data_IF_600035164002
#
_entry.id   IF_600035164002
#
_cell.length_a   1.000
_cell.length_b   1.000
_cell.length_c   1.000
_cell.angle_alpha   90.00
_cell.angle_beta   90.00
_cell.angle_gamma   90.00
#
_symmetry.space_group_name_H-M   'P 1'
#
loop_
_entity.id
_entity.type
_entity.pdbx_description
1 polymer ?
#
# COMPACT_ATOMS: atom_id res chain seq x y z
N UNK A 1 -0.15 -5.41 0.20
CA UNK A 1 -0.81 -4.09 0.78
C UNK A 1 0.21 -2.79 0.78
N UNK A 2 -0.15 -1.66 2.11
CA UNK A 2 0.80 -1.22 2.43
C UNK A 2 0.84 -0.59 3.61
N UNK A 3 -0.65 -0.18 4.36
CA UNK A 3 -0.23 0.24 5.41
C UNK A 3 -0.59 -0.97 6.35
N UNK A 4 0.22 -0.85 7.79
CA UNK A 4 0.34 -1.80 8.51
C UNK A 4 0.83 -3.38 7.84
N UNK A 5 1.39 -3.30 6.79
CA UNK A 5 2.29 -4.11 6.30
C UNK A 5 2.88 -4.01 5.60
N UNK A 6 3.17 -2.74 5.30
CA UNK A 6 5.15 -2.34 4.41
C UNK A 6 5.38 -1.32 5.42
N UNK A 7 4.33 -0.47 5.68
CA UNK A 7 4.51 1.08 6.47
C UNK A 7 3.49 1.43 7.66
N UNK A 8 3.47 2.44 8.39
CA UNK A 8 3.03 2.70 9.34
C UNK A 8 2.56 4.30 9.30
N UNK A 9 1.20 4.81 9.35
CA UNK A 9 1.23 6.41 8.86
C UNK A 9 0.31 7.10 9.92
N UNK A 10 0.47 7.73 10.11
CA UNK A 10 -0.37 8.87 11.83
C UNK A 10 -0.08 10.48 11.39
N UNK A 11 -1.78 10.86 11.23
CA UNK A 11 -1.40 12.04 11.63
C UNK A 11 -0.78 13.06 13.07
N UNK A 12 -0.78 12.06 13.65
CA UNK A 12 0.09 12.28 15.08
C UNK A 12 1.38 13.07 14.91
N UNK A 13 2.22 13.75 15.19
CA UNK A 13 3.65 13.63 14.94
C UNK A 13 4.18 12.67 15.49
N UNK A 14 5.44 12.38 14.49
CA UNK A 14 6.18 10.71 15.20
C UNK A 14 7.31 11.42 14.79
N UNK A 15 8.72 11.34 15.85
CA UNK A 15 10.02 11.91 16.11
C UNK A 15 10.42 11.85 15.39
N UNK A 16 10.63 10.06 15.04
CA UNK A 16 11.61 9.77 14.26
C UNK A 16 11.07 8.95 12.77
N UNK A 17 9.85 9.51 12.14
CA UNK A 17 9.03 9.48 10.86
C UNK A 17 10.34 9.01 9.55
N UNK A 18 10.16 8.27 8.99
CA UNK A 18 10.76 7.71 7.59
C UNK A 18 10.69 8.79 6.53
N UNK A 19 9.41 8.66 6.54
CA UNK A 19 8.98 9.95 5.29
C UNK A 19 7.82 11.00 6.01
N UNK A 20 7.86 12.04 6.02
CA UNK A 20 6.39 12.88 5.80
C UNK A 20 6.19 13.30 4.45
N UNK A 21 4.80 12.83 4.49
CA UNK A 21 4.06 13.36 3.52
C UNK A 21 3.02 14.26 3.66
N UNK A 22 2.79 15.25 2.53
CA UNK A 22 1.96 16.57 2.92
C UNK A 22 0.73 16.09 2.00
N UNK A 23 -0.67 15.58 2.71
CA UNK A 23 -1.17 15.52 2.28
C UNK A 23 -2.64 16.40 2.22
N UNK A 24 -3.68 16.99 1.63
CA UNK A 24 -4.70 17.78 1.50
C UNK A 24 -5.90 16.66 1.58
N UNK A 25 -6.73 17.49 2.59
CA UNK A 25 -7.89 16.83 3.16
C UNK A 25 -8.62 18.02 3.27
N UNK A 26 -9.93 17.96 2.48
CA UNK A 26 -10.81 19.06 2.51
C UNK A 26 -10.20 20.54 2.57
N UNK A 27 -9.04 20.39 1.73
CA UNK A 27 -8.83 22.04 1.24
C UNK A 27 -7.49 22.18 1.92
N UNK A 28 -7.14 21.29 3.73
CA UNK A 28 -5.84 21.69 4.55
C UNK A 28 -5.19 20.84 3.82
N UNK A 29 -3.99 21.44 4.17
CA UNK A 29 -2.63 20.36 4.31
C UNK A 29 -2.22 20.07 5.56
N UNK A 30 -2.43 18.42 5.08
CA UNK A 30 -1.83 17.38 6.62
C UNK A 30 -0.47 17.11 6.85
N UNK A 31 0.05 16.96 7.53
CA UNK A 31 1.32 16.51 7.27
C UNK A 31 1.30 14.35 7.91
N UNK A 32 1.39 13.99 7.34
CA UNK A 32 1.13 12.01 7.40
C UNK A 32 2.61 11.40 7.90
N UNK A 33 2.60 11.25 9.12
CA UNK A 33 4.23 10.70 9.43
C UNK A 33 4.33 9.33 9.43
N UNK A 34 5.53 8.51 8.29
CA UNK A 34 5.12 7.28 7.89
C UNK A 34 6.48 6.63 8.23
N UNK A 35 6.05 5.58 8.67
CA UNK A 35 7.22 4.81 9.76
C UNK A 35 7.35 3.65 8.50
N UNK A 36 8.63 3.06 8.07
CA UNK A 36 8.77 2.24 7.39
C UNK A 36 9.02 0.62 8.27
N UNK A 37 8.32 -0.60 7.89
CA UNK A 37 8.68 -1.81 9.19
C UNK A 37 9.89 -1.99 8.50
N UNK A 38 10.90 -2.86 9.59
CA UNK A 38 12.00 -3.28 9.48
C UNK A 38 12.34 -4.34 8.24
N UNK A 39 12.95 -4.21 7.74
CA UNK A 39 13.55 -5.18 6.16
C UNK A 39 12.79 -4.84 5.47
N UNK A 40 11.91 -3.61 5.15
CA UNK A 40 10.82 -3.53 4.11
C UNK A 40 11.75 -3.32 2.62
N UNK A 41 13.08 -2.52 2.75
CA UNK A 41 13.93 -2.72 2.29
C UNK A 41 14.20 -3.87 0.67
N UNK A 42 14.98 -4.75 1.65
CA UNK A 42 15.45 -5.95 1.68
C UNK A 42 13.91 -6.76 1.26
N UNK A 43 13.29 -6.60 1.89
CA UNK A 43 11.78 -7.51 1.16
C UNK A 43 11.13 -6.90 -0.46
N UNK A 44 11.14 -5.77 -0.54
CA UNK A 44 11.13 -5.17 -1.75
C UNK A 44 11.75 -5.64 -2.82
N UNK A 45 12.66 -5.26 -2.58
CA UNK A 45 13.49 -5.81 -3.59
C UNK A 45 13.55 -7.28 -3.85
N UNK A 46 13.68 -7.79 -2.93
CA UNK A 46 13.90 -9.30 -3.41
C UNK A 46 12.42 -9.95 -3.60
N UNK A 47 11.15 -9.19 -3.49
CA UNK A 47 9.69 -9.45 -4.24
C UNK A 47 9.78 -9.29 -5.37
N UNK A 48 10.35 -7.92 -6.08
CA UNK A 48 10.43 -7.81 -7.02
C UNK A 48 11.16 -8.12 -8.38
N UNK A 49 12.13 -9.54 -7.31
CA UNK A 49 12.92 -10.27 -8.80
C UNK A 49 12.03 -11.45 -9.11
N UNK A 50 11.34 -11.78 -7.83
CA UNK A 50 10.41 -13.51 -7.59
C UNK A 50 9.32 -13.34 -8.57
N UNK A 51 8.57 -11.95 -8.38
CA UNK A 51 7.13 -11.83 -8.31
C UNK A 51 6.71 -10.41 -9.94
N UNK A 52 6.12 -10.54 -10.59
CA UNK A 52 5.13 -9.12 -10.76
C UNK A 52 4.55 -9.04 -9.39
N UNK A 53 5.24 -8.04 -8.82
CA UNK A 53 4.16 -7.24 -7.01
C UNK A 53 3.57 -5.96 -8.26
N UNK A 54 2.23 -6.26 -7.20
CA UNK A 54 1.09 -5.15 -7.13
C UNK A 54 0.70 -4.36 -6.28
N UNK A 55 1.31 -3.23 -5.88
CA UNK A 55 1.12 -2.32 -4.71
C UNK A 55 -1.17 -1.93 -4.45
N UNK A 56 -1.75 -3.03 -4.28
CA UNK A 56 -3.57 -2.58 -3.88
C UNK A 56 -3.44 -2.46 -2.19
N UNK A 57 -3.54 -1.33 -2.76
CA UNK A 57 -3.97 -0.87 -0.83
C UNK A 57 -5.58 0.21 -0.77
N UNK A 58 -6.43 -0.17 0.74
CA UNK A 58 -7.52 0.67 -0.01
C UNK A 58 -7.48 2.49 0.50
N UNK A 59 -6.02 2.67 0.80
CA UNK A 59 -5.91 4.00 0.67
C UNK A 59 -5.95 4.88 -0.54
N UNK A 60 -6.20 6.15 -0.25
CA UNK A 60 -6.61 7.24 -1.70
C UNK A 60 -5.39 7.21 -2.09
N UNK A 61 -4.84 7.55 -3.34
CA UNK A 61 -3.67 8.01 -4.17
C UNK A 61 -2.99 8.56 -3.78
N UNK A 62 -3.04 10.32 -3.38
CA UNK A 62 -2.90 11.26 -2.99
C UNK A 62 -1.53 10.96 -1.90
N UNK A 63 -2.18 9.86 -0.92
CA UNK A 63 -1.15 9.58 0.06
C UNK A 63 -0.18 8.30 -0.70
N UNK A 64 -1.01 7.04 -0.62
CA UNK A 64 -0.29 5.67 -1.02
C UNK A 64 0.87 5.99 -2.32
N UNK A 65 0.39 6.99 -3.26
CA UNK A 65 1.22 7.00 -4.58
C UNK A 65 2.90 7.70 -4.12
N UNK A 66 2.88 9.04 -3.29
CA UNK A 66 3.95 9.62 -2.73
C UNK A 66 4.68 8.68 -1.30
N UNK A 67 4.30 8.09 -0.85
CA UNK A 67 4.74 6.86 -0.08
C UNK A 67 5.37 5.96 -0.96
N UNK A 68 5.26 5.06 -1.78
CA UNK A 68 5.45 4.17 -2.97
C UNK A 68 6.53 5.03 -3.76
N UNK A 69 6.73 5.88 -4.02
CA UNK A 69 7.18 6.52 -5.21
C UNK A 69 8.93 6.76 -4.13
N UNK A 70 8.65 6.48 -3.17
CA UNK A 70 9.87 6.71 -1.64
C UNK A 70 10.54 5.47 -1.49
N UNK A 71 9.25 4.56 -1.20
CA UNK A 71 9.45 3.29 -0.91
C UNK A 71 10.02 2.12 -1.80
N UNK A 72 9.76 2.63 -2.85
CA UNK A 72 10.25 1.20 -4.13
C UNK A 72 11.36 2.06 -5.10
N UNK A 73 12.50 1.35 -4.57
CA UNK A 73 13.65 1.85 -5.47
C UNK A 73 13.94 0.93 -6.34
N UNK A 74 13.31 -0.05 -6.29
CA UNK A 74 13.90 -0.83 -7.46
C UNK A 74 12.67 -1.04 -8.59
N UNK A 75 11.73 -0.45 -8.41
CA UNK A 75 10.56 -0.11 -9.86
C UNK A 75 10.39 -1.61 -9.53
N UNK A 76 10.07 -2.52 -8.08
CA UNK A 76 9.24 -3.93 -8.07
C UNK A 76 7.86 -3.58 -8.19
N UNK A 77 7.31 -2.82 -8.02
CA UNK A 77 5.69 -2.78 -8.04
C UNK A 77 5.32 -2.12 -9.76
N UNK A 78 4.93 -2.88 -9.84
CA UNK A 78 4.39 -3.41 -11.34
C UNK A 78 3.46 -2.60 -12.01
N UNK A 79 2.20 -2.18 -10.96
CA UNK A 79 1.04 -1.48 -10.77
C UNK A 79 0.60 -1.05 -9.69
N UNK A 80 -0.14 -0.07 -9.49
CA UNK A 80 -0.66 0.39 -8.03
C UNK A 80 -2.28 0.46 -8.48
N UNK A 81 -2.50 -0.05 -6.80
CA UNK A 81 -4.13 -0.32 -7.11
C UNK A 81 -4.79 0.35 -5.72
N UNK A 82 -5.64 1.08 -6.04
CA UNK A 82 -6.29 2.49 -4.70
C UNK A 82 -7.33 1.92 -4.43
N UNK A 83 -7.84 2.59 -3.55
CA UNK A 83 -9.21 2.56 -2.99
C UNK A 83 -10.31 2.61 -3.55
N UNK A 84 -10.29 2.95 -5.16
CA UNK A 84 -11.35 2.95 -6.27
C UNK A 84 -11.32 1.60 -7.01
N UNK A 85 -10.21 0.59 -6.59
CA UNK A 85 -9.83 -0.62 -7.23
C UNK A 85 -11.06 -1.75 -6.26
N UNK A 86 -10.72 -1.14 -5.39
CA UNK A 86 -11.22 -2.16 -3.81
C UNK A 86 -12.88 -2.16 -4.40
N UNK A 87 -13.70 -3.43 -3.59
CA UNK A 87 -14.95 -3.73 -3.79
C UNK A 87 -15.14 -2.90 -2.43
N UNK A 88 -16.42 -2.39 -2.26
CA UNK A 88 -16.65 -1.95 -1.01
C UNK A 88 -18.04 -2.63 -0.60
N UNK A 89 -17.88 -3.93 0.26
CA UNK A 89 -18.80 -4.86 0.91
C UNK A 89 -18.67 -4.91 2.01
N UNK A 90 -19.81 -5.04 2.72
CA UNK A 90 -20.67 -5.12 3.63
C UNK A 90 -19.58 -3.99 4.83
N UNK A 91 -19.25 -2.77 4.61
CA UNK A 91 -18.15 -1.90 5.14
C UNK A 91 -16.80 -1.85 4.92
N UNK A 92 -16.12 -2.80 4.42
CA UNK A 92 -15.26 -3.16 3.96
C UNK A 92 -13.88 -2.96 2.58
N UNK A 93 -13.09 -2.48 2.01
CA UNK A 93 -12.95 -2.80 1.00
C UNK A 93 -11.79 -3.93 0.95
N UNK A 94 -12.83 -4.70 0.25
CA UNK A 94 -12.06 -6.13 -0.80
C UNK A 94 -11.39 -5.96 -1.54
N UNK A 95 -10.32 -6.32 -1.72
CA UNK A 95 -9.16 -6.51 -2.91
C UNK A 95 -9.49 -7.79 -3.65
N UNK A 96 -10.70 -7.80 -4.48
CA UNK A 96 -11.39 -8.94 -5.36
C UNK A 96 -10.00 -9.07 -6.56
N UNK A 97 -9.85 -10.71 -6.08
CA UNK A 97 -7.93 -10.70 -6.95
C UNK A 97 -8.97 -11.02 -8.35
N UNK A 98 -9.88 -11.58 -8.26
CA UNK A 98 -10.94 -12.01 -9.70
C UNK A 98 -10.59 -11.03 -11.04
N UNK A 99 -10.70 -9.64 -10.31
CA UNK A 99 -10.21 -8.37 -11.30
C UNK A 99 -9.02 -8.05 -11.63
N UNK A 100 -7.97 -9.11 -11.28
CA UNK A 100 -6.55 -8.47 -12.02
C UNK A 100 -6.39 -9.33 -13.16
N UNK A 101 -6.92 -10.31 -13.38
CA UNK A 101 -6.80 -10.78 -15.19
C UNK A 101 -5.41 -11.20 -14.76
N UNK A 102 -5.85 -11.85 -13.98
CA UNK A 102 -4.44 -13.02 -13.56
C UNK A 102 -5.06 -14.53 -13.26
N UNK A 103 -4.29 -15.52 -13.47
CA UNK A 103 -4.68 -16.79 -12.83
C UNK A 103 -4.83 -16.81 -11.59
N UNK A 104 -5.71 -16.98 -11.01
CA UNK A 104 -6.13 -17.35 -9.59
C UNK A 104 -5.34 -18.23 -8.61
N UNK A 105 -4.47 -18.99 -9.37
CA UNK A 105 -3.48 -20.11 -9.19
C UNK A 105 -2.05 -19.99 -8.90
N UNK A 106 -1.71 -18.78 -9.53
CA UNK A 106 -0.97 -18.00 -9.66
C UNK A 106 -0.98 -16.68 -8.86
N UNK A 107 -1.78 -16.43 -8.16
CA UNK A 107 -1.59 -14.72 -7.38
C UNK A 107 -1.68 -15.37 -5.99
N UNK A 108 -0.83 -14.64 -5.23
CA UNK A 108 -1.11 -14.80 -3.70
C UNK A 108 -1.68 -12.90 -3.03
N UNK A 109 -1.37 -12.60 -2.20
CA UNK A 109 -2.25 -11.62 -1.25
C UNK A 109 -1.51 -11.71 -0.49
N UNK A 110 -0.81 -10.50 -0.01
CA UNK A 110 -0.33 -10.12 1.48
C UNK A 110 -0.96 -8.71 2.14
N UNK A 111 -1.29 -9.26 2.94
CA UNK A 111 -2.39 -8.01 3.55
C UNK A 111 -2.39 -8.53 5.08
N UNK A 112 -2.51 -7.47 6.26
CA UNK A 112 -2.63 -7.80 7.45
C UNK A 112 -4.04 -7.56 8.14
N UNK A 113 -4.77 -7.38 6.80
CA UNK A 113 -6.67 -7.59 7.23
C UNK A 113 -7.03 -8.58 6.53
N UNK A 114 -7.73 -9.58 7.36
CA UNK A 114 -8.44 -11.11 6.86
C UNK A 114 -10.00 -10.29 6.08
N UNK A 115 -9.96 -9.38 6.25
CA UNK A 115 -11.17 -8.95 5.71
C UNK A 115 -11.12 -8.31 4.19
N UNK A 116 -9.72 -7.70 3.83
CA UNK A 116 -9.59 -7.30 2.64
C UNK A 116 -9.59 -8.58 1.71
N UNK A 117 -9.55 -9.96 2.21
CA UNK A 117 -9.47 -11.18 0.72
C UNK A 117 -10.62 -12.11 1.47
N UNK A 118 -11.81 -11.74 1.50
CA UNK A 118 -12.69 -12.25 1.84
C UNK A 118 -14.35 -12.08 1.12
#
# INVERSE_FOLDING_TARGET
DLDETLVHSSFKPVSNADFIIPVEIDGVMHQVYVLKRPHVDEFLRRMGELFECVLFTASLAKYADPVADLLDKWGAFRARLFRESCVFHRGNYVKDLSRLGRDLTRIIIVDNSPASYV
#
